data_IF_900938426760
#
_entry.id   IF_900938426760
#
_cell.length_a   1.000
_cell.length_b   1.000
_cell.length_c   1.000
_cell.angle_alpha   90.00
_cell.angle_beta   90.00
_cell.angle_gamma   90.00
#
_symmetry.space_group_name_H-M   'P 1'
#
loop_
_entity.id
_entity.type
_entity.pdbx_description
1 polymer ?
#
# COMPACT_ATOMS: atom_id res chain seq x y z
N UNK A 1 -14.75 -5.22 -30.70
CA UNK A 1 -14.92 -4.39 -30.34
C UNK A 1 -13.56 -4.60 -29.25
N UNK A 2 -13.75 -3.89 -30.05
CA UNK A 2 -12.82 -3.15 -29.23
C UNK A 2 -12.82 -3.67 -28.14
N UNK A 3 -12.07 -4.31 -27.89
CA UNK A 3 -11.84 -4.00 -27.01
C UNK A 3 -11.59 -3.18 -25.76
N UNK A 4 -12.46 -2.69 -25.42
CA UNK A 4 -12.50 -1.14 -24.94
C UNK A 4 -11.89 -1.98 -23.38
N UNK A 5 -10.48 -0.36 -23.04
CA UNK A 5 -10.48 -1.13 -21.98
C UNK A 5 -11.57 -1.01 -20.86
N UNK A 6 -11.95 -2.26 -19.78
CA UNK A 6 -12.85 -1.77 -18.56
C UNK A 6 -12.76 -0.71 -18.12
N UNK A 7 -13.11 0.16 -17.41
CA UNK A 7 -12.71 1.19 -17.09
C UNK A 7 -12.21 0.90 -15.46
N UNK A 8 -12.99 -0.51 -15.23
CA UNK A 8 -12.23 -0.79 -14.31
C UNK A 8 -10.93 -1.72 -13.75
N UNK A 9 -10.57 -1.78 -14.94
CA UNK A 9 -9.49 -2.49 -15.20
C UNK A 9 -8.04 -1.04 -15.23
N UNK A 10 -8.14 0.14 -14.42
CA UNK A 10 -7.06 0.74 -14.83
C UNK A 10 -5.79 0.05 -14.28
N UNK A 11 -4.11 0.56 -14.85
CA UNK A 11 -3.40 -0.01 -14.45
C UNK A 11 -2.76 -0.06 -13.13
N UNK A 12 -1.87 -0.78 -12.70
CA UNK A 12 -1.78 -0.33 -10.80
C UNK A 12 -0.94 1.42 -10.73
N UNK A 13 -1.45 1.96 -9.94
CA UNK A 13 -0.54 2.89 -9.45
C UNK A 13 0.82 2.87 -8.66
N UNK A 14 1.36 3.37 -8.73
CA UNK A 14 2.76 2.70 -7.73
C UNK A 14 3.08 4.14 -7.42
N UNK A 15 3.48 4.20 -6.02
CA UNK A 15 3.69 5.30 -5.59
C UNK A 15 4.90 5.20 -4.48
N UNK A 16 6.13 6.13 -4.69
CA UNK A 16 7.27 5.98 -4.20
C UNK A 16 6.88 6.64 -2.30
N UNK A 17 7.32 5.90 -1.38
CA UNK A 17 7.49 6.47 -0.39
C UNK A 17 8.36 6.83 0.54
N UNK A 18 8.96 7.81 0.90
CA UNK A 18 10.46 8.34 1.24
C UNK A 18 10.64 7.33 2.00
N UNK A 19 12.03 7.47 2.60
CA UNK A 19 13.28 6.77 3.34
C UNK A 19 13.15 6.82 4.67
N UNK A 20 11.98 7.60 5.04
CA UNK A 20 11.73 7.61 6.66
C UNK A 20 10.44 7.76 6.71
N UNK A 21 9.60 7.72 7.27
CA UNK A 21 8.24 7.90 7.66
C UNK A 21 7.83 7.74 9.25
N UNK A 22 7.51 9.30 9.35
CA UNK A 22 7.59 9.89 11.07
C UNK A 22 6.29 10.83 10.79
N UNK A 23 6.17 11.17 12.19
CA UNK A 23 4.62 12.10 12.54
C UNK A 23 5.04 13.88 11.65
N UNK A 24 6.32 13.85 11.23
CA UNK A 24 6.84 15.14 10.32
C UNK A 24 5.77 14.73 9.00
N UNK A 25 5.86 13.95 8.45
CA UNK A 25 5.52 13.32 6.96
C UNK A 25 4.24 12.17 6.73
N UNK A 26 3.64 11.62 7.82
CA UNK A 26 2.96 10.55 8.09
C UNK A 26 1.63 11.23 7.16
N UNK A 27 1.38 12.39 7.73
CA UNK A 27 -0.03 12.98 7.10
C UNK A 27 0.03 13.58 5.55
N UNK A 28 1.03 13.44 4.78
CA UNK A 28 1.38 13.97 3.97
C UNK A 28 1.32 12.69 2.85
N UNK A 29 2.27 11.50 3.45
CA UNK A 29 2.26 10.10 2.44
C UNK A 29 0.69 9.97 2.62
N UNK A 30 0.18 10.20 3.62
CA UNK A 30 -1.34 9.25 3.94
C UNK A 30 -2.33 9.92 3.01
N UNK A 31 -2.39 11.18 2.54
CA UNK A 31 -2.84 12.29 1.33
C UNK A 31 -2.73 11.89 -0.03
N UNK A 32 -1.41 11.46 0.06
CA UNK A 32 -0.63 11.08 -1.14
C UNK A 32 -1.14 9.35 -1.77
N UNK A 33 -1.26 8.40 -0.70
CA UNK A 33 -1.79 7.50 -0.83
C UNK A 33 -3.77 7.57 -1.20
N UNK A 34 -4.36 8.39 -0.51
CA UNK A 34 -5.68 8.43 -0.67
C UNK A 34 -5.75 9.05 -1.96
N UNK A 35 -5.02 9.86 -2.52
CA UNK A 35 -5.86 10.49 -3.56
C UNK A 35 -5.61 9.72 -4.60
N UNK A 36 -4.62 8.49 -4.73
CA UNK A 36 -4.83 7.88 -5.74
C UNK A 36 -5.93 6.51 -5.60
N UNK A 37 -7.12 6.62 -4.28
CA UNK A 37 -7.91 5.43 -4.76
C UNK A 37 -9.08 6.09 -5.02
N UNK A 38 -8.61 6.24 -6.89
CA UNK A 38 -9.65 6.81 -7.11
C UNK A 38 -10.62 5.89 -7.73
N UNK A 39 -11.86 6.24 -8.96
CA UNK A 39 -12.92 4.71 -9.23
C UNK A 39 -12.19 5.03 -10.61
N UNK A 40 -12.05 3.51 -10.29
CA UNK A 40 -11.47 2.53 -11.68
C UNK A 40 -10.15 2.15 -11.08
N UNK A 41 -9.56 2.48 -10.15
CA UNK A 41 -8.40 1.97 -9.61
C UNK A 41 -8.47 0.70 -8.73
N UNK A 42 -7.96 -0.35 -9.31
CA UNK A 42 -8.24 -1.46 -8.20
C UNK A 42 -6.34 -1.88 -7.42
N UNK A 43 -5.87 -1.28 -7.78
CA UNK A 43 -4.91 -1.84 -6.85
C UNK A 43 -3.29 -0.25 -7.30
N UNK A 44 -2.96 -0.03 -5.56
CA UNK A 44 -2.13 0.83 -5.46
C UNK A 44 -0.92 0.30 -4.84
N UNK A 45 -0.13 0.81 -5.26
CA UNK A 45 1.38 -0.26 -4.58
C UNK A 45 2.05 0.77 -3.78
N UNK A 46 2.37 0.47 -2.30
CA UNK A 46 3.20 1.73 -1.78
C UNK A 46 4.43 1.41 -1.66
N UNK A 47 5.34 1.63 -2.65
CA UNK A 47 6.61 0.74 -2.69
C UNK A 47 7.54 1.73 -1.56
N UNK A 48 7.88 1.06 -0.90
CA UNK A 48 8.99 1.50 0.15
C UNK A 48 10.42 0.54 0.25
N UNK A 49 11.25 0.73 -1.29
CA UNK A 49 12.33 0.08 -1.30
C UNK A 49 12.63 0.85 -0.77
N UNK A 50 12.86 1.94 -0.70
CA UNK A 50 13.61 2.83 0.19
C UNK A 50 13.52 3.13 1.44
N UNK A 51 12.61 2.69 2.23
CA UNK A 51 12.17 3.03 3.24
C UNK A 51 12.36 2.09 4.45
N UNK A 52 13.67 2.61 5.17
CA UNK A 52 14.16 1.89 6.10
C UNK A 52 14.11 2.46 7.79
N UNK A 53 13.06 3.20 7.53
CA UNK A 53 12.10 3.71 9.10
C UNK A 53 11.16 4.28 9.08
N UNK A 54 9.88 4.02 10.24
CA UNK A 54 8.74 3.80 10.09
C UNK A 54 8.34 3.99 11.89
N UNK A 55 8.02 4.53 11.99
CA UNK A 55 7.50 4.59 13.45
C UNK A 55 6.14 4.50 13.71
N UNK A 56 5.58 5.03 14.78
CA UNK A 56 3.80 4.46 15.12
C UNK A 56 2.81 5.61 14.13
N UNK A 57 3.29 6.60 13.84
CA UNK A 57 2.57 7.41 13.10
C UNK A 57 2.10 6.77 11.55
N UNK A 58 3.71 6.67 11.04
CA UNK A 58 3.58 5.56 9.78
C UNK A 58 2.76 4.45 9.39
N UNK A 59 2.86 3.86 11.07
CA UNK A 59 2.24 2.55 10.92
C UNK A 59 1.01 2.83 10.84
N UNK A 60 0.45 3.65 11.58
CA UNK A 60 -0.72 4.03 12.09
C UNK A 60 -1.60 5.02 10.48
N UNK A 61 -0.92 5.30 10.04
CA UNK A 61 -1.06 6.03 8.55
C UNK A 61 -1.45 4.85 7.25
N UNK A 62 -0.28 4.00 7.27
CA UNK A 62 -0.46 2.65 6.69
C UNK A 62 -1.66 2.22 7.02
N UNK A 63 -2.34 1.66 8.04
CA UNK A 63 -3.72 1.07 8.48
C UNK A 63 -4.62 2.07 8.53
N UNK A 64 -4.99 3.04 8.00
CA UNK A 64 -5.66 4.19 7.94
C UNK A 64 -5.64 3.92 6.20
N UNK A 65 -4.82 3.81 5.68
CA UNK A 65 -4.70 4.28 4.07
C UNK A 65 -5.20 2.76 3.67
N UNK A 66 -4.66 1.91 4.12
CA UNK A 66 -5.14 0.39 3.95
C UNK A 66 -6.83 0.22 4.15
N UNK A 67 -7.44 0.80 5.56
CA UNK A 67 -9.14 0.49 5.32
C UNK A 67 -9.36 2.26 4.47
N UNK A 68 -9.14 2.78 4.10
CA UNK A 68 -9.88 3.61 2.60
C UNK A 68 -9.68 3.24 1.91
N UNK A 69 -8.48 2.41 1.38
CA UNK A 69 -8.28 1.56 0.06
C UNK A 69 -10.04 0.62 -0.43
N UNK A 70 -9.70 -0.53 0.62
CA UNK A 70 -10.87 -0.88 1.02
C UNK A 70 -11.93 -0.34 0.99
N UNK A 71 -12.45 0.68 1.35
CA UNK A 71 -13.76 1.50 1.40
C UNK A 71 -13.60 2.04 -0.07
N UNK A 72 -13.24 2.29 -0.86
CA UNK A 72 -12.87 2.59 -2.21
C UNK A 72 -12.51 1.65 -3.17
N UNK A 73 -12.78 -0.04 -3.01
CA UNK A 73 -12.95 -0.92 -3.57
C UNK A 73 -11.46 -1.08 -4.20
N UNK A 74 -10.37 -0.45 -3.58
CA UNK A 74 -8.44 -0.34 -4.05
C UNK A 74 -7.92 -1.24 -2.98
N UNK A 75 -7.21 -1.90 -3.80
CA UNK A 75 -6.26 -2.92 -3.12
C UNK A 75 -5.07 -1.83 -2.60
N UNK A 76 -4.68 -2.01 -1.28
CA UNK A 76 -3.04 -1.05 -1.38
C UNK A 76 -2.41 -2.41 -1.14
N UNK A 77 -0.96 -2.56 -1.79
CA UNK A 77 -0.01 -3.41 -1.58
C UNK A 77 1.18 -2.65 -1.21
N UNK A 78 1.77 -2.86 -0.12
CA UNK A 78 3.12 -2.46 0.27
C UNK A 78 4.20 -3.18 -0.41
N UNK A 79 5.22 -2.99 -0.52
CA UNK A 79 6.53 -3.20 -1.31
C UNK A 79 7.63 -2.79 -0.25
N UNK A 80 8.09 -3.75 0.99
CA UNK A 80 9.06 -3.63 2.15
C UNK A 80 10.09 -4.30 1.42
N UNK A 81 11.51 -3.93 1.31
CA UNK A 81 12.51 -4.67 1.45
C UNK A 81 12.91 -4.52 3.36
N UNK A 82 13.05 -3.14 3.91
CA UNK A 82 13.86 -3.81 5.49
C UNK A 82 13.25 -4.72 6.16
N UNK A 83 14.21 -5.08 6.38
CA UNK A 83 13.81 -6.28 7.67
C UNK A 83 13.83 -5.69 9.04
N UNK A 84 13.84 -4.25 9.19
CA UNK A 84 13.67 -3.46 10.13
C UNK A 84 12.28 -2.79 10.08
N UNK A 85 11.51 -2.46 9.19
CA UNK A 85 10.62 -2.05 8.79
C UNK A 85 9.20 -3.39 8.56
N UNK A 86 10.15 -4.46 8.11
CA UNK A 86 9.11 -5.32 8.26
C UNK A 86 8.70 -6.17 10.08
N UNK A 87 9.80 -6.33 10.71
CA UNK A 87 9.89 -6.95 12.26
C UNK A 87 9.23 -5.79 12.69
N UNK A 88 9.25 -4.73 12.68
CA UNK A 88 8.50 -3.87 13.14
C UNK A 88 6.93 -4.06 12.79
N UNK A 89 6.55 -3.94 11.96
CA UNK A 89 5.30 -4.64 10.96
C UNK A 89 4.63 -5.80 12.01
N UNK A 90 5.66 -7.00 11.30
CA UNK A 90 5.12 -8.16 12.66
C UNK A 90 5.03 -7.93 13.93
N UNK A 91 5.80 -7.18 14.76
CA UNK A 91 5.50 -7.38 15.61
C UNK A 91 4.79 -6.40 16.36
N UNK A 92 4.21 -5.62 15.42
CA UNK A 92 2.82 -5.09 15.72
C UNK A 92 1.57 -5.74 15.36
N UNK A 93 1.66 -7.02 14.97
CA UNK A 93 0.64 -7.89 14.05
C UNK A 93 0.06 -7.45 12.91
N UNK A 94 1.08 -6.03 12.09
CA UNK A 94 0.08 -5.67 11.17
C UNK A 94 0.25 -6.36 10.06
N UNK A 95 1.03 -7.08 9.81
CA UNK A 95 1.59 -7.83 8.45
C UNK A 95 0.30 -9.31 8.56
N UNK A 96 -0.31 -8.95 9.22
CA UNK A 96 -1.81 -9.74 9.41
C UNK A 96 -2.73 -9.32 8.50
N UNK A 97 -2.65 -7.89 8.70
CA UNK A 97 -3.73 -7.06 8.04
C UNK A 97 -3.24 -6.75 6.65
N UNK A 98 -2.31 -5.66 6.44
CA UNK A 98 -1.29 -5.18 5.35
C UNK A 98 -1.05 -6.11 4.27
N UNK A 99 -0.96 -6.11 3.17
CA UNK A 99 -0.51 -6.48 2.13
C UNK A 99 0.82 -6.39 1.64
N UNK A 100 1.66 -7.28 1.85
CA UNK A 100 3.01 -6.96 2.09
C UNK A 100 3.53 -7.84 0.93
N UNK A 101 4.66 -7.26 0.27
CA UNK A 101 5.44 -7.93 -0.61
C UNK A 101 7.06 -7.79 -0.90
N UNK A 102 7.66 -8.78 -1.14
CA UNK A 102 9.01 -8.47 -1.14
C UNK A 102 9.59 -8.12 -2.35
N UNK A 103 9.07 -7.87 -2.97
CA UNK A 103 9.41 -7.13 -4.78
C UNK A 103 8.56 -6.31 -5.16
N UNK A 104 8.59 -5.96 -6.38
CA UNK A 104 7.75 -4.74 -6.76
C UNK A 104 6.64 -5.82 -8.31
N UNK A 105 7.96 -6.70 -8.55
CA UNK A 105 7.41 -7.54 -9.44
C UNK A 105 6.10 -8.43 -8.70
N UNK A 106 6.28 -9.31 -7.68
CA UNK A 106 5.35 -9.83 -6.76
C UNK A 106 4.69 -9.05 -6.64
N UNK A 107 4.23 -7.49 -6.13
CA UNK A 107 3.18 -6.67 -6.01
C UNK A 107 2.13 -6.49 -7.12
N UNK A 108 2.90 -6.51 -8.05
CA UNK A 108 2.34 -6.36 -9.36
C UNK A 108 1.88 -7.33 -10.27
N UNK A 109 2.25 -8.77 -9.81
CA UNK A 109 1.76 -9.70 -10.34
C UNK A 109 0.52 -10.56 -9.58
N UNK A 110 0.48 -9.92 -8.28
CA UNK A 110 -0.59 -11.01 -7.18
C UNK A 110 -1.91 -10.16 -7.60
N UNK A 111 -2.81 -11.36 -7.52
CA UNK A 111 -4.26 -11.25 -8.25
C UNK A 111 -5.07 -10.77 -6.95
N UNK A 112 -6.25 -10.59 -7.29
CA UNK A 112 -6.98 -9.97 -6.17
C UNK A 112 -7.14 -10.85 -4.55
N UNK A 113 -7.03 -10.03 -3.73
CA UNK A 113 -6.35 -11.04 -2.59
C UNK A 113 -7.81 -10.98 -1.54
N UNK A 114 -8.68 -11.89 -0.96
CA UNK A 114 -9.67 -12.00 0.37
C UNK A 114 -8.79 -11.98 1.44
N UNK A 115 -9.74 -11.27 2.09
CA UNK A 115 -9.35 -11.50 3.62
C UNK A 115 -10.01 -11.92 4.35
N UNK A 116 -10.21 -12.43 5.38
CA UNK A 116 -10.85 -13.28 6.01
C UNK A 116 -10.51 -12.79 7.41
N UNK A 117 -11.66 -12.82 8.30
CA UNK A 117 -10.92 -11.92 9.60
C UNK A 117 -11.90 -12.18 10.58
#
# INVERSE_FOLDING_TARGET
MALMADPQHLPPVIIALPAEIDMANADRVGRQLGSAFAAGVTTVIADMRVTRFCDSSGISMLVRAHKQATANGTQLRLVVLSTAVLRILTLVQMDHLLLIYPTLSQALAAGPQIRHE
#
